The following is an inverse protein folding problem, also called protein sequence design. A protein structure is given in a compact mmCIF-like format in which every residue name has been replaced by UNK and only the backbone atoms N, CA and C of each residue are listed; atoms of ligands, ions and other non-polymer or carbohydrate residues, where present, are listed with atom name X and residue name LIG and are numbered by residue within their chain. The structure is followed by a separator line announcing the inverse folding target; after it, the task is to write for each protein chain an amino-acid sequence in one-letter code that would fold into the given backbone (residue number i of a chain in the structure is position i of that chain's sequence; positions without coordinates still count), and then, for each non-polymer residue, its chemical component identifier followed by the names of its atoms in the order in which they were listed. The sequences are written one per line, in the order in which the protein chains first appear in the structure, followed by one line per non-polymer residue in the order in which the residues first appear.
data_IF_306452732346
#
_entry.id   IF_306452732346
#
_cell.length_a   1.000
_cell.length_b   1.000
_cell.length_c   1.000
_cell.angle_alpha   90.00
_cell.angle_beta   90.00
_cell.angle_gamma   90.00
#
_symmetry.space_group_name_H-M   'P 1'
#
loop_
_entity.id
_entity.type
_entity.pdbx_description
1 polymer ?
#
# COMPACT_ATOMS: atom_id res chain seq x y z
N UNK A 1 -3.70 35.11 -38.81
CA UNK A 1 -3.28 34.08 -37.32
C UNK A 1 -2.48 34.56 -35.90
N UNK A 2 -2.15 35.84 -36.09
CA UNK A 2 -1.31 36.44 -35.08
C UNK A 2 -1.81 37.49 -34.39
N UNK A 3 -3.32 38.25 -34.56
CA UNK A 3 -3.77 39.11 -33.42
C UNK A 3 -4.23 37.96 -32.46
N UNK A 4 -4.91 37.19 -32.93
CA UNK A 4 -5.68 36.13 -31.63
C UNK A 4 -4.44 35.55 -30.48
N UNK A 5 -3.32 35.52 -30.72
CA UNK A 5 -2.83 35.20 -29.49
C UNK A 5 -2.09 36.52 -28.64
N UNK A 6 -2.18 37.78 -29.64
CA UNK A 6 -1.79 38.81 -28.82
C UNK A 6 -3.10 39.27 -28.16
N UNK A 7 -3.90 38.98 -28.28
CA UNK A 7 -5.31 39.74 -27.57
C UNK A 7 -5.20 38.63 -26.16
N UNK A 8 -5.38 37.23 -26.06
CA UNK A 8 -4.88 36.06 -25.22
C UNK A 8 -3.49 36.16 -24.40
N UNK A 9 -2.54 37.23 -25.12
CA UNK A 9 -2.09 37.72 -23.89
C UNK A 9 -1.56 38.91 -23.22
N UNK A 10 -2.27 39.89 -23.84
CA UNK A 10 -2.80 41.09 -22.92
C UNK A 10 -3.83 40.60 -21.86
N UNK A 11 -4.58 39.62 -21.90
CA UNK A 11 -5.79 39.11 -21.36
C UNK A 11 -5.23 38.41 -20.15
N UNK A 12 -3.92 37.42 -20.62
CA UNK A 12 -3.36 36.82 -19.45
C UNK A 12 -2.53 37.95 -18.08
N UNK A 13 -1.91 39.34 -18.94
CA UNK A 13 -0.70 39.82 -18.13
C UNK A 13 -1.76 40.88 -17.78
N UNK A 14 -2.88 41.64 -18.34
CA UNK A 14 -4.15 41.93 -17.29
C UNK A 14 -4.87 41.50 -16.34
N UNK A 15 -5.10 40.12 -16.45
CA UNK A 15 -5.48 38.98 -15.09
C UNK A 15 -4.19 39.06 -14.32
N UNK A 16 -3.14 38.57 -14.56
CA UNK A 16 -1.82 38.97 -13.74
C UNK A 16 -1.61 40.26 -12.91
N UNK A 17 -1.47 41.09 -13.29
CA UNK A 17 -1.43 42.64 -13.17
C UNK A 17 -2.38 43.14 -12.23
N UNK A 18 -3.93 42.41 -12.05
CA UNK A 18 -5.18 42.68 -11.47
C UNK A 18 -5.06 41.49 -10.22
N UNK A 19 -4.63 40.43 -10.48
CA UNK A 19 -3.97 39.51 -9.17
C UNK A 19 -2.79 40.18 -8.40
N UNK A 20 -1.50 41.02 -8.75
CA UNK A 20 -0.59 41.72 -8.77
C UNK A 20 -0.85 42.83 -7.45
N UNK A 21 -2.27 44.02 -7.96
CA UNK A 21 -2.49 45.00 -7.34
C UNK A 21 -3.41 44.33 -6.16
N UNK A 22 -4.18 43.73 -5.99
CA UNK A 22 -5.09 43.07 -5.29
C UNK A 22 -3.95 42.09 -3.91
N UNK A 23 -2.71 42.18 -4.14
CA UNK A 23 -2.13 41.36 -3.70
C UNK A 23 -0.95 42.83 -2.74
N UNK A 24 -0.89 43.28 -3.05
CA UNK A 24 -0.25 44.56 -2.54
C UNK A 24 -0.85 45.08 -2.01
N UNK A 25 -2.36 45.52 -1.94
CA UNK A 25 -3.44 46.26 -1.53
C UNK A 25 -3.69 45.43 -0.17
N UNK A 26 -3.45 43.56 0.51
CA UNK A 26 -3.45 43.44 1.57
C UNK A 26 -2.15 43.57 2.66
N UNK A 27 -1.07 43.64 1.64
CA UNK A 27 -0.18 44.14 2.78
C UNK A 27 0.15 44.96 3.18
N UNK A 28 -0.19 46.17 2.18
CA UNK A 28 -0.17 47.60 2.66
C UNK A 28 -1.17 48.05 3.43
N UNK A 29 -2.43 47.73 3.49
CA UNK A 29 -3.72 48.48 4.17
C UNK A 29 -4.29 47.29 5.23
N UNK A 30 -4.03 46.07 5.62
CA UNK A 30 -3.90 45.23 6.76
C UNK A 30 -4.49 45.98 8.09
N UNK A 31 -5.41 45.85 8.49
CA UNK A 31 -5.38 46.67 9.89
C UNK A 31 -4.89 45.75 11.36
N UNK A 32 -5.30 44.21 11.28
CA UNK A 32 -5.27 43.47 12.35
C UNK A 32 -5.58 42.18 11.29
N UNK A 33 -4.74 41.45 12.18
CA UNK A 33 -4.59 39.45 11.78
C UNK A 33 -4.86 38.91 13.05
N UNK A 34 -6.34 38.00 12.53
CA UNK A 34 -6.67 37.19 13.81
C UNK A 34 -6.30 35.54 13.02
N UNK A 35 -5.74 35.08 14.33
CA UNK A 35 -5.44 33.31 13.67
C UNK A 35 -6.62 32.58 14.70
N UNK A 36 -7.55 32.07 14.19
CA UNK A 36 -8.31 30.92 14.87
C UNK A 36 -7.51 29.38 14.82
N UNK A 37 -7.38 28.74 15.68
CA UNK A 37 -6.88 27.64 15.95
C UNK A 37 -7.56 26.29 16.81
N UNK A 38 -8.41 25.87 15.94
CA UNK A 38 -9.39 25.04 16.11
C UNK A 38 -8.17 23.33 16.15
N UNK A 39 -8.43 22.60 17.57
CA UNK A 39 -7.62 21.38 18.15
C UNK A 39 -8.37 19.95 18.46
N UNK A 40 -7.94 18.98 18.03
CA UNK A 40 -8.83 18.06 18.82
C UNK A 40 -7.86 16.77 19.58
N UNK A 41 -8.35 16.88 21.51
CA UNK A 41 -7.72 16.15 21.74
C UNK A 41 -7.75 14.57 21.45
N UNK A 42 -6.77 13.46 21.35
CA UNK A 42 -7.48 12.53 21.11
C UNK A 42 -7.73 11.59 22.25
N UNK A 43 -7.74 12.24 23.29
CA UNK A 43 -7.68 11.13 24.91
C UNK A 43 -9.04 11.75 26.04
N UNK A 44 -9.95 12.77 24.93
CA UNK A 44 -11.68 12.86 25.87
C UNK A 44 -12.56 12.16 25.39
N UNK A 45 -13.23 11.54 26.43
CA UNK A 45 -14.14 10.76 26.74
C UNK A 45 -15.27 11.73 25.81
N UNK A 46 -15.22 12.53 26.37
CA UNK A 46 -16.05 14.15 25.49
C UNK A 46 -15.33 14.46 24.28
N UNK A 47 -16.33 15.08 23.22
CA UNK A 47 -15.70 15.59 21.89
C UNK A 47 -15.82 16.97 22.44
N UNK A 48 -14.43 17.43 22.90
CA UNK A 48 -14.00 18.86 23.05
C UNK A 48 -13.71 19.52 22.08
N UNK A 49 -13.71 19.95 21.24
CA UNK A 49 -12.90 21.46 20.54
C UNK A 49 -12.71 22.35 21.22
N UNK A 50 -11.37 22.33 21.82
CA UNK A 50 -10.61 23.96 21.95
C UNK A 50 -10.54 24.81 21.22
N UNK A 51 -10.80 26.30 21.38
CA UNK A 51 -10.60 26.82 20.05
C UNK A 51 -9.92 28.10 21.00
N UNK A 52 -8.40 28.29 20.29
CA UNK A 52 -7.56 29.23 20.60
C UNK A 52 -7.92 30.49 19.90
N UNK A 53 -7.45 31.86 20.02
CA UNK A 53 -7.85 32.85 18.80
C UNK A 53 -6.95 33.68 19.18
N UNK A 54 -5.82 34.23 18.36
CA UNK A 54 -4.76 35.05 19.08
C UNK A 54 -5.33 36.62 17.88
N UNK A 55 -4.80 37.80 18.09
CA UNK A 55 -5.19 39.08 17.33
C UNK A 55 -3.39 39.79 17.34
N UNK A 56 -3.33 39.86 15.90
CA UNK A 56 -1.98 40.73 15.73
C UNK A 56 -2.66 42.08 15.19
N UNK A 57 -2.37 43.27 15.95
CA UNK A 57 -2.49 44.88 15.45
C UNK A 57 -1.01 45.03 14.61
N UNK A 58 -1.40 46.50 14.15
CA UNK A 58 0.10 46.94 12.91
C UNK A 58 1.07 47.47 13.76
N UNK A 59 1.19 47.11 15.24
CA UNK A 59 2.23 47.69 15.88
C UNK A 59 3.15 46.25 16.22
N UNK A 60 2.84 45.15 15.74
CA UNK A 60 2.91 43.94 15.38
C UNK A 60 2.79 42.68 17.08
N UNK A 61 1.96 43.72 17.53
CA UNK A 61 1.79 43.45 18.97
C UNK A 61 0.80 41.76 18.92
N UNK A 62 1.51 40.79 19.29
CA UNK A 62 0.46 39.32 19.43
C UNK A 62 -0.37 39.82 21.24
N UNK A 63 -1.93 39.66 21.19
CA UNK A 63 -2.67 38.95 21.95
C UNK A 63 -3.22 37.84 21.93
N UNK A 64 -3.12 36.90 22.78
CA UNK A 64 -4.06 35.46 23.41
C UNK A 64 -5.42 36.38 23.63
N UNK A 65 -6.47 35.71 22.71
CA UNK A 65 -8.02 35.93 23.37
C UNK A 65 -8.55 34.89 23.90
N UNK A 66 -7.89 34.16 24.65
CA UNK A 66 -7.97 32.90 25.75
C UNK A 66 -7.64 33.23 27.09
N UNK A 67 -8.32 33.01 27.74
CA UNK A 67 -8.15 32.99 29.36
C UNK A 67 -8.16 33.94 29.90
N UNK A 68 -8.43 35.49 29.77
CA UNK A 68 -8.52 37.11 30.12
C UNK A 68 -7.22 36.99 30.59
N UNK A 69 -6.26 36.69 30.48
CA UNK A 69 -4.73 36.47 30.56
C UNK A 69 -4.46 37.49 28.69
N UNK A 70 -4.08 38.93 29.22
CA UNK A 70 -3.59 39.53 28.05
C UNK A 70 -2.07 39.63 28.05
N UNK A 71 -1.36 38.32 27.71
CA UNK A 71 0.09 38.22 27.60
C UNK A 71 0.01 38.58 26.07
N UNK A 72 1.06 40.07 25.65
CA UNK A 72 1.22 40.82 24.27
C UNK A 72 2.51 40.60 24.41
N UNK A 73 2.64 39.67 23.36
CA UNK A 73 4.01 39.60 22.67
C UNK A 73 4.04 40.56 21.78
N UNK A 74 5.74 40.89 21.15
CA UNK A 74 6.01 41.46 19.90
C UNK A 74 6.36 40.70 18.99
N UNK A 75 5.72 40.51 17.97
CA UNK A 75 6.23 39.80 16.68
C UNK A 75 7.10 40.31 15.69
N UNK A 76 8.07 39.66 15.44
CA UNK A 76 9.31 40.10 14.40
C UNK A 76 7.86 40.44 13.20
N UNK A 77 8.50 41.71 12.52
CA UNK A 77 7.60 42.33 11.61
C UNK A 77 7.59 41.53 10.13
N UNK A 78 9.06 40.95 10.03
CA UNK A 78 9.09 40.54 9.10
C UNK A 78 8.65 38.64 8.41
N UNK A 79 8.38 38.24 9.94
CA UNK A 79 7.30 36.89 9.85
C UNK A 79 5.84 37.37 9.33
N UNK A 80 5.40 38.55 9.23
CA UNK A 80 4.30 39.05 8.97
C UNK A 80 4.38 39.11 7.16
N UNK A 81 5.93 40.20 6.58
CA UNK A 81 5.59 40.40 5.55
C UNK A 81 5.93 38.37 4.89
N UNK A 82 6.78 38.01 5.04
CA UNK A 82 6.84 36.54 5.20
C UNK A 82 5.78 35.87 4.78
N UNK A 83 4.62 35.86 5.61
CA UNK A 83 3.47 35.70 5.32
C UNK A 83 2.66 35.69 4.17
N UNK A 84 2.47 37.13 4.03
CA UNK A 84 2.43 37.95 2.57
C UNK A 84 2.24 37.02 1.52
N UNK A 85 3.96 37.13 1.49
CA UNK A 85 4.42 36.67 0.28
C UNK A 85 4.13 34.72 0.31
N UNK A 86 4.24 34.51 1.20
CA UNK A 86 4.38 33.04 1.52
C UNK A 86 2.62 32.39 0.86
N UNK A 87 1.35 33.33 1.13
CA UNK A 87 0.23 33.06 0.60
C UNK A 87 -0.12 33.18 -0.54
N UNK A 88 1.03 33.90 -1.39
CA UNK A 88 0.95 34.54 -2.72
C UNK A 88 1.66 33.10 -3.60
N UNK A 89 2.59 32.81 -2.81
CA UNK A 89 3.63 31.53 -3.44
C UNK A 89 3.34 30.26 -3.73
N UNK A 90 2.96 30.16 -4.95
CA UNK A 90 2.31 28.38 -5.43
C UNK A 90 3.22 27.44 -5.46
N UNK A 91 4.10 26.58 -4.58
CA UNK A 91 5.31 25.79 -4.64
C UNK A 91 5.09 24.43 -5.53
N UNK A 92 3.65 24.05 -6.17
CA UNK A 92 2.56 23.14 -5.94
C UNK A 92 3.35 22.83 -7.97
N UNK A 93 3.89 21.67 -7.84
CA UNK A 93 4.84 21.28 -8.74
C UNK A 93 4.67 19.56 -8.73
N UNK A 94 3.63 18.98 -10.13
CA UNK A 94 3.82 17.48 -10.45
C UNK A 94 5.33 16.59 -10.27
N UNK A 95 6.31 17.32 -10.81
CA UNK A 95 7.62 17.03 -11.35
C UNK A 95 8.16 17.54 -10.01
N UNK A 96 8.39 17.87 -9.07
CA UNK A 96 8.93 18.26 -8.01
C UNK A 96 8.12 18.54 -7.15
N UNK A 97 7.32 17.32 -6.13
CA UNK A 97 6.36 17.60 -4.76
C UNK A 97 6.50 18.06 -4.12
N UNK A 98 8.20 17.59 -3.85
CA UNK A 98 8.79 17.82 -2.31
C UNK A 98 8.75 19.96 -1.98
N UNK A 99 9.45 20.19 -3.64
CA UNK A 99 8.90 21.78 -3.41
C UNK A 99 7.81 22.44 -2.43
N UNK A 100 6.72 21.58 -2.28
CA UNK A 100 5.46 22.29 -1.47
C UNK A 100 5.97 22.26 0.06
N UNK A 101 6.62 21.47 0.27
CA UNK A 101 7.31 21.23 1.71
C UNK A 101 8.79 21.86 2.05
N UNK A 102 9.03 22.84 1.30
CA UNK A 102 10.38 23.31 1.24
C UNK A 102 11.76 22.29 1.13
N UNK A 103 11.58 21.12 0.13
CA UNK A 103 12.46 20.38 0.28
C UNK A 103 12.92 20.17 -1.26
N UNK A 104 13.68 19.32 -1.47
CA UNK A 104 13.92 18.76 -3.31
C UNK A 104 14.67 17.31 -3.19
N UNK A 105 14.68 17.08 -4.43
CA UNK A 105 15.67 15.94 -4.15
C UNK A 105 16.71 15.31 -3.53
N UNK A 106 17.25 16.84 -3.56
CA UNK A 106 18.84 16.17 -2.58
C UNK A 106 19.18 16.39 -1.08
N UNK A 107 18.48 17.14 -1.08
CA UNK A 107 17.26 16.65 0.64
C UNK A 107 17.06 15.73 0.54
N UNK A 108 16.03 14.58 -0.19
CA UNK A 108 15.77 13.39 0.18
C UNK A 108 17.21 12.51 -0.22
N UNK A 109 17.81 12.90 -0.63
CA UNK A 109 19.20 11.81 -1.26
C UNK A 109 20.33 12.08 0.15
N UNK A 110 20.41 13.18 0.40
CA UNK A 110 21.55 13.49 1.54
C UNK A 110 20.66 13.13 3.09
N UNK A 111 19.55 13.32 2.87
CA UNK A 111 19.31 13.14 4.78
C UNK A 111 18.90 11.22 4.66
N UNK A 112 18.55 10.69 3.46
CA UNK A 112 18.09 9.16 3.59
C UNK A 112 18.45 8.33 4.62
N UNK A 113 19.52 8.28 5.29
CA UNK A 113 20.53 7.59 6.26
C UNK A 113 19.80 8.07 7.44
N UNK A 114 19.94 9.00 7.89
CA UNK A 114 19.15 9.87 8.74
C UNK A 114 17.98 9.61 9.22
N UNK A 115 16.94 9.68 8.34
CA UNK A 115 15.61 9.66 7.79
C UNK A 115 14.84 8.08 7.91
N UNK A 116 15.75 6.95 7.78
CA UNK A 116 15.68 5.80 7.91
C UNK A 116 16.07 5.29 9.33
N UNK A 117 17.00 5.82 9.74
CA UNK A 117 17.83 5.39 11.52
C UNK A 117 16.28 6.11 11.85
N UNK A 118 16.05 7.26 11.85
CA UNK A 118 15.02 7.54 12.99
C UNK A 118 13.70 7.24 13.08
N UNK A 119 12.87 6.37 11.61
CA UNK A 119 11.75 6.06 11.40
C UNK A 119 11.92 4.17 12.29
N UNK A 120 13.24 3.84 12.22
CA UNK A 120 13.59 2.48 12.31
C UNK A 120 13.71 2.34 14.65
N UNK A 121 13.68 3.57 14.60
CA UNK A 121 13.80 3.78 16.30
C UNK A 121 12.00 3.68 16.28
N UNK A 122 11.36 4.76 15.81
CA UNK A 122 9.77 4.62 16.17
C UNK A 122 9.04 3.41 16.18
N UNK A 123 9.83 2.05 15.37
CA UNK A 123 9.04 0.99 14.86
C UNK A 123 9.07 -0.13 15.43
N UNK A 124 10.78 -0.27 16.44
CA UNK A 124 10.89 -0.52 17.52
C UNK A 124 11.45 -1.97 17.09
N UNK A 125 12.13 -2.16 15.49
CA UNK A 125 12.67 -3.41 15.08
C UNK A 125 13.94 -3.09 15.19
N UNK A 126 14.46 -4.56 14.93
CA UNK A 126 15.57 -4.63 15.44
C UNK A 126 16.56 -4.28 13.70
N UNK A 127 18.10 -3.68 14.10
CA UNK A 127 18.82 -3.54 13.04
C UNK A 127 19.19 -4.40 12.28
N UNK A 128 19.13 -4.17 10.52
CA UNK A 128 19.78 -4.87 10.02
C UNK A 128 20.55 -4.57 8.61
N UNK A 129 21.59 -4.52 8.63
CA UNK A 129 22.46 -3.59 7.28
C UNK A 129 21.75 -4.49 5.94
N UNK A 130 21.99 -5.55 5.67
CA UNK A 130 20.71 -5.42 4.04
C UNK A 130 19.87 -4.69 3.81
N UNK A 131 18.64 -4.58 5.27
CA UNK A 131 17.34 -3.92 5.13
C UNK A 131 17.65 -2.51 5.08
N UNK A 132 18.97 -1.99 5.96
CA UNK A 132 19.33 -0.90 5.60
C UNK A 132 19.69 -0.01 4.29
N UNK A 133 20.90 -0.86 3.55
CA UNK A 133 21.27 -0.76 2.31
C UNK A 133 20.17 -0.44 1.49
N UNK A 134 19.19 -1.25 1.53
CA UNK A 134 17.99 -1.42 0.31
C UNK A 134 17.19 -0.40 0.72
N UNK A 135 16.84 0.01 1.94
CA UNK A 135 15.60 1.06 2.16
C UNK A 135 16.52 2.82 1.95
N UNK A 136 17.44 2.57 2.60
CA UNK A 136 18.39 3.96 1.86
C UNK A 136 18.56 4.37 0.43
N UNK A 137 18.71 2.94 -0.02
CA UNK A 137 18.80 3.02 -1.58
C UNK A 137 17.36 3.45 -1.88
N UNK A 138 16.56 2.77 -1.81
CA UNK A 138 14.93 3.15 -1.99
C UNK A 138 14.51 4.50 -1.66
N UNK A 139 14.89 5.32 -0.70
CA UNK A 139 14.68 6.60 -0.30
C UNK A 139 15.34 7.56 -1.28
N UNK A 140 16.45 7.31 -1.47
CA UNK A 140 17.62 7.97 -2.56
C UNK A 140 16.63 8.21 -3.72
N UNK A 141 16.00 7.14 -4.32
CA UNK A 141 15.23 7.48 -5.62
C UNK A 141 14.21 8.20 -5.93
N UNK A 142 14.62 9.36 -5.79
CA UNK A 142 13.14 10.13 -5.98
C UNK A 142 12.32 9.88 -6.87
N UNK A 143 12.91 9.47 -7.80
CA UNK A 143 12.07 9.22 -9.54
C UNK A 143 10.52 8.33 -9.08
N UNK A 144 11.26 7.18 -8.24
CA UNK A 144 10.58 6.16 -7.68
C UNK A 144 9.12 6.86 -6.49
N UNK A 145 9.66 7.43 -5.82
CA UNK A 145 9.07 8.28 -4.52
C UNK A 145 7.83 9.52 -4.79
N UNK A 146 8.57 9.95 -5.92
CA UNK A 146 7.70 11.55 -6.67
C UNK A 146 5.98 11.35 -6.06
N UNK A 147 5.41 10.10 -6.73
CA UNK A 147 3.58 10.11 -6.63
C UNK A 147 3.89 9.39 -5.15
N UNK A 148 4.20 9.23 -4.55
CA UNK A 148 4.10 8.93 -2.82
C UNK A 148 4.01 10.53 -2.04
N UNK A 149 5.37 11.39 -2.21
CA UNK A 149 5.41 12.93 -2.30
C UNK A 149 3.95 13.55 -2.42
N UNK A 150 3.34 13.44 -3.68
CA UNK A 150 2.57 13.91 -4.50
C UNK A 150 1.28 13.47 -3.02
N UNK A 151 0.98 12.47 -2.49
CA UNK A 151 -0.22 12.03 -2.17
C UNK A 151 -0.19 12.55 -0.57
N UNK A 152 0.81 13.19 -0.04
CA UNK A 152 1.05 13.87 0.79
C UNK A 152 0.47 15.11 1.03
N UNK A 153 -0.50 15.10 0.14
CA UNK A 153 -1.09 16.60 0.18
C UNK A 153 -2.56 16.27 -0.10
N UNK A 154 -3.57 16.94 0.48
CA UNK A 154 -5.25 16.86 -0.20
C UNK A 154 -5.77 17.78 0.91
N UNK A 155 -7.49 16.55 0.52
CA UNK A 155 -8.73 17.10 1.30
C UNK A 155 -9.35 15.40 1.47
N UNK A 156 -9.28 15.18 3.11
CA UNK A 156 -9.92 14.23 3.62
C UNK A 156 -11.73 14.87 4.48
N UNK A 157 -12.29 13.84 4.26
CA UNK A 157 -13.88 14.33 4.85
C UNK A 157 -13.91 14.07 6.12
N UNK A 158 -12.95 13.69 6.59
CA UNK A 158 -12.94 12.71 8.28
C UNK A 158 -13.71 13.85 8.90
N UNK A 159 -14.53 13.62 10.13
CA UNK A 159 -15.13 14.68 10.71
C UNK A 159 -14.33 15.52 11.85
N UNK A 160 -13.32 15.20 12.14
CA UNK A 160 -12.61 15.33 13.11
C UNK A 160 -11.22 15.80 12.79
N UNK A 161 -11.25 16.85 12.44
CA UNK A 161 -10.24 17.75 11.63
C UNK A 161 -9.74 18.66 12.46
N UNK A 162 -8.60 18.59 12.97
CA UNK A 162 -7.68 20.36 13.54
C UNK A 162 -8.06 21.35 12.29
N UNK A 163 -8.52 22.76 12.67
CA UNK A 163 -8.46 23.56 11.27
C UNK A 163 -8.02 25.12 12.22
N UNK A 164 -7.25 25.53 11.11
CA UNK A 164 -6.69 26.65 11.10
C UNK A 164 -7.49 27.82 9.99
N UNK A 165 -7.72 28.59 10.75
CA UNK A 165 -8.14 29.94 10.18
C UNK A 165 -7.21 31.12 10.54
N UNK A 166 -6.95 31.86 9.49
CA UNK A 166 -5.91 33.24 9.25
C UNK A 166 -7.65 34.37 8.46
N UNK A 167 -7.84 35.39 9.10
CA UNK A 167 -8.29 36.29 8.76
C UNK A 167 -6.96 37.97 8.46
N UNK A 168 -7.08 38.46 7.48
CA UNK A 168 -6.31 39.69 7.57
C UNK A 168 -7.28 40.48 7.29
N UNK A 169 -7.42 41.58 7.95
CA UNK A 169 -8.65 42.49 8.03
C UNK A 169 -8.27 44.09 7.58
N UNK A 170 -8.65 44.70 6.75
CA UNK A 170 -8.62 45.47 6.08
C UNK A 170 -10.00 46.66 6.56
N UNK A 171 -9.85 48.25 6.03
CA UNK A 171 -10.98 48.61 6.37
C UNK A 171 -12.30 48.42 5.57
N UNK A 172 -12.06 47.81 4.26
CA UNK A 172 -13.15 47.40 3.50
C UNK A 172 -13.19 46.03 3.09
N UNK A 173 -12.42 45.10 3.65
CA UNK A 173 -12.28 43.47 3.33
C UNK A 173 -11.80 42.63 3.96
N UNK A 174 -12.00 41.68 4.21
CA UNK A 174 -11.19 40.57 5.10
C UNK A 174 -10.57 39.39 3.66
N UNK A 175 -9.77 38.53 4.32
CA UNK A 175 -9.12 37.93 3.61
C UNK A 175 -9.03 36.71 4.38
N UNK A 176 -9.79 35.66 3.94
CA UNK A 176 -9.85 34.39 4.82
C UNK A 176 -8.97 33.32 3.98
N UNK A 177 -7.95 32.66 4.94
CA UNK A 177 -7.22 31.71 4.85
C UNK A 177 -7.60 30.63 5.96
N UNK A 178 -7.30 29.71 5.08
CA UNK A 178 -7.82 28.41 5.79
C UNK A 178 -6.78 27.01 5.38
N UNK A 179 -6.96 26.01 6.68
CA UNK A 179 -6.69 24.87 6.31
C UNK A 179 -7.09 23.75 7.47
N UNK A 180 -6.70 22.27 7.01
CA UNK A 180 -7.03 21.19 7.94
C UNK A 180 -5.85 20.05 8.12
N UNK A 181 -5.88 19.79 9.28
CA UNK A 181 -4.82 19.47 9.49
C UNK A 181 -4.40 18.07 9.91
N UNK A 182 -5.13 17.33 8.51
CA UNK A 182 -4.83 16.03 8.30
C UNK A 182 -3.47 15.41 7.81
N UNK A 183 -3.11 16.63 6.89
CA UNK A 183 -1.43 16.21 5.93
C UNK A 183 -0.68 17.22 6.73
N UNK A 184 0.78 16.82 6.72
CA UNK A 184 1.83 17.49 7.27
C UNK A 184 1.94 18.91 6.56
N UNK A 185 2.26 19.59 7.52
CA UNK A 185 2.28 21.05 7.12
C UNK A 185 1.19 21.67 7.07
N UNK A 186 -0.31 20.65 7.26
CA UNK A 186 -1.58 21.13 6.99
C UNK A 186 -1.76 21.72 5.49
N UNK A 187 -1.20 20.95 4.68
CA UNK A 187 -1.73 21.31 3.13
C UNK A 187 -2.77 20.84 2.62
N UNK A 188 -3.56 21.24 1.46
CA UNK A 188 -3.12 22.79 1.31
C UNK A 188 -3.65 23.96 1.98
N UNK A 189 -3.29 24.62 2.23
CA UNK A 189 -3.96 26.21 2.50
C UNK A 189 -5.28 26.50 1.30
N UNK A 190 -6.02 27.22 1.93
CA UNK A 190 -7.21 27.53 0.72
C UNK A 190 -7.08 28.90 1.32
N UNK A 191 -7.01 29.80 0.21
CA UNK A 191 -6.95 31.69 -0.20
C UNK A 191 -8.13 32.07 -0.80
N UNK A 192 -8.97 32.27 -0.11
CA UNK A 192 -10.31 32.82 -0.77
C UNK A 192 -10.70 31.45 -1.65
N UNK A 193 -10.78 30.30 -0.91
CA UNK A 193 -11.68 29.26 -2.11
C UNK A 193 -10.53 28.34 -3.00
N UNK A 194 -8.72 29.47 -3.20
CA UNK A 194 -7.69 28.76 -3.84
C UNK A 194 -6.91 28.00 -3.23
N UNK A 195 -6.18 26.72 -3.73
CA UNK A 195 -5.63 25.82 -3.18
C UNK A 195 -4.31 26.24 -3.54
N UNK A 196 -3.91 26.74 -1.90
CA UNK A 196 -2.05 27.34 -2.24
C UNK A 196 -1.43 26.09 -1.34
N UNK A 197 -0.43 25.24 -2.17
CA UNK A 197 0.82 24.65 -1.44
C UNK A 197 2.04 25.11 -1.28
N UNK A 198 1.99 25.71 -0.49
CA UNK A 198 3.52 26.19 0.10
C UNK A 198 3.21 25.53 1.57
N UNK A 199 4.49 25.09 1.82
CA UNK A 199 4.57 25.10 3.77
C UNK A 199 4.94 26.21 4.49
N UNK A 200 5.37 27.00 4.03
CA UNK A 200 6.05 28.10 4.61
C UNK A 200 4.61 28.89 5.21
N UNK A 201 3.69 29.39 4.99
CA UNK A 201 2.19 29.55 5.74
C UNK A 201 2.48 28.84 7.04
N UNK A 202 2.53 27.29 7.19
CA UNK A 202 2.48 26.94 7.78
C UNK A 202 3.29 27.19 9.22
N UNK A 203 4.92 26.81 8.81
CA UNK A 203 6.27 27.21 9.33
C UNK A 203 5.80 28.93 10.03
N UNK A 204 5.46 29.91 9.38
CA UNK A 204 5.64 31.15 9.58
C UNK A 204 4.70 31.25 10.80
N UNK A 205 3.46 30.40 10.48
CA UNK A 205 1.93 30.54 11.72
C UNK A 205 2.83 29.81 12.93
N UNK A 206 3.43 28.46 13.20
CA UNK A 206 4.33 28.06 13.99
C UNK A 206 4.71 29.11 14.97
N UNK A 207 5.14 29.82 14.29
CA UNK A 207 6.63 30.92 14.94
C UNK A 207 5.44 32.19 15.75
N UNK A 208 4.76 32.34 14.86
CA UNK A 208 3.59 33.41 15.52
C UNK A 208 2.89 33.03 16.55
N UNK A 209 2.32 31.76 16.68
CA UNK A 209 1.36 30.87 17.73
C UNK A 209 2.44 31.04 18.93
N UNK A 210 1.81 31.70 19.87
CA UNK A 210 2.56 30.86 20.71
C UNK A 210 3.10 29.75 21.39
N UNK A 211 4.06 29.27 22.16
CA UNK A 211 4.37 27.96 22.69
C UNK A 211 3.56 27.23 23.78
N UNK A 212 3.06 28.34 25.15
CA UNK A 212 2.04 28.19 25.61
C UNK A 212 0.27 28.07 25.58
N UNK A 213 0.04 27.95 24.21
CA UNK A 213 -1.01 28.14 23.74
C UNK A 213 -0.98 25.92 23.40
N UNK A 214 -2.18 25.19 23.61
CA UNK A 214 -2.34 24.01 23.64
C UNK A 214 -3.44 24.22 21.67
N UNK A 215 -2.32 24.12 20.59
CA UNK A 215 -2.59 24.42 19.42
C UNK A 215 -1.74 23.93 18.48
N UNK A 216 -2.29 22.93 17.22
CA UNK A 216 -1.75 22.45 16.27
C UNK A 216 -0.64 22.98 15.82
N UNK A 217 0.60 23.03 16.42
CA UNK A 217 1.97 23.30 16.53
C UNK A 217 2.60 22.34 15.73
N UNK A 218 2.77 21.10 16.30
CA UNK A 218 3.30 20.10 15.62
C UNK A 218 2.78 19.76 13.98
N UNK A 219 1.93 20.10 13.89
CA UNK A 219 1.02 19.94 12.37
C UNK A 219 1.59 20.62 11.62
N UNK A 220 1.34 21.99 12.02
CA UNK A 220 2.07 23.80 11.60
C UNK A 220 3.55 23.31 11.05
N UNK A 221 4.44 23.20 11.63
CA UNK A 221 5.80 22.74 11.91
C UNK A 221 5.67 21.05 10.49
N UNK A 222 4.71 20.47 11.08
CA UNK A 222 5.16 18.87 9.85
C UNK A 222 5.98 18.58 10.18
N UNK A 223 6.00 18.21 11.72
CA UNK A 223 6.89 17.10 12.76
C UNK A 223 6.75 15.79 12.45
N UNK A 224 5.81 15.16 11.95
CA UNK A 224 5.16 14.01 11.16
C UNK A 224 5.04 13.91 9.68
N UNK A 225 6.11 14.77 8.98
CA UNK A 225 6.55 14.48 7.53
C UNK A 225 7.30 13.48 7.35
N UNK A 226 8.13 13.42 7.70
CA UNK A 226 9.49 12.28 7.83
C UNK A 226 8.99 11.11 7.86
N UNK A 227 8.23 10.53 9.00
CA UNK A 227 7.29 9.56 9.41
C UNK A 227 6.12 9.11 8.74
N UNK A 228 5.60 9.92 7.90
CA UNK A 228 4.19 9.78 6.88
C UNK A 228 5.27 9.14 6.04
N UNK A 229 6.05 10.38 5.04
CA UNK A 229 6.50 9.51 3.95
C UNK A 229 7.16 8.04 4.36
N UNK A 230 7.93 7.83 5.36
CA UNK A 230 8.96 6.96 5.34
C UNK A 230 7.50 5.37 5.08
N UNK A 231 6.82 5.81 5.69
CA UNK A 231 5.80 4.71 6.21
C UNK A 231 4.99 4.29 4.93
N UNK A 232 4.64 5.06 4.10
CA UNK A 232 4.60 5.55 2.64
C UNK A 232 5.10 4.36 2.00
N UNK A 233 6.70 4.62 1.54
CA UNK A 233 7.80 3.88 1.41
C UNK A 233 7.45 2.81 1.78
N UNK A 234 7.60 2.31 3.08
CA UNK A 234 8.00 1.41 3.66
C UNK A 234 6.73 0.17 2.93
N UNK A 235 5.34 0.72 2.98
CA UNK A 235 4.47 -0.22 2.51
C UNK A 235 4.44 -0.28 1.03
N UNK A 236 4.69 0.39 0.61
CA UNK A 236 4.73 0.54 -1.06
C UNK A 236 5.97 -0.61 -1.29
N UNK A 237 7.54 -0.19 -1.24
CA UNK A 237 8.55 -0.73 -1.32
C UNK A 237 9.45 -1.69 -0.90
N UNK A 238 9.12 -1.82 0.21
CA UNK A 238 10.14 -2.22 1.34
C UNK A 238 9.71 -3.22 2.50
N UNK A 239 7.96 -3.16 2.50
CA UNK A 239 7.06 -4.14 3.34
C UNK A 239 7.68 -5.66 2.86
N UNK A 240 7.48 -6.08 1.86
CA UNK A 240 8.08 -7.45 1.24
C UNK A 240 9.46 -7.91 1.31
N UNK A 241 10.21 -7.02 0.80
CA UNK A 241 11.24 -7.27 0.85
C UNK A 241 11.97 -7.10 2.45
N UNK A 242 11.70 -6.61 3.25
CA UNK A 242 11.81 -6.55 4.60
C UNK A 242 11.66 -7.84 5.14
N UNK A 243 10.27 -8.39 5.29
CA UNK A 243 9.67 -10.00 5.46
C UNK A 243 10.15 -10.54 5.31
N UNK A 244 10.63 -10.88 3.63
CA UNK A 244 11.89 -11.87 2.96
C UNK A 244 12.97 -11.72 4.07
N UNK A 245 13.56 -10.81 4.23
CA UNK A 245 14.99 -10.96 5.06
C UNK A 245 14.85 -11.90 6.04
N UNK A 246 13.70 -11.22 7.28
CA UNK A 246 13.56 -11.76 8.06
C UNK A 246 12.96 -13.00 8.54
N UNK A 247 12.24 -13.44 7.44
CA UNK A 247 11.96 -15.05 7.40
C UNK A 247 12.62 -15.70 6.93
N UNK A 248 13.66 -15.63 5.61
CA UNK A 248 15.32 -15.80 5.70
C UNK A 248 16.12 -16.40 6.55
N UNK A 249 16.05 -15.52 7.69
CA UNK A 249 16.91 -15.68 8.86
C UNK A 249 16.25 -16.52 9.80
N UNK A 250 15.39 -16.38 9.76
CA UNK A 250 14.67 -16.82 10.88
C UNK A 250 14.31 -18.22 10.23
N UNK A 251 14.15 -18.68 9.49
CA UNK A 251 13.78 -19.97 8.46
C UNK A 251 15.19 -20.50 7.45
N UNK A 252 16.58 -20.18 8.03
CA UNK A 252 17.85 -20.44 7.40
C UNK A 252 17.87 -21.50 6.56
N UNK A 253 17.79 -22.81 7.25
CA UNK A 253 17.98 -24.34 6.52
C UNK A 253 16.93 -24.27 5.77
N UNK A 254 15.29 -23.97 5.93
CA UNK A 254 14.50 -24.20 4.98
C UNK A 254 14.86 -23.18 3.34
N UNK A 255 14.64 -22.36 3.61
CA UNK A 255 15.09 -21.36 2.28
C UNK A 255 16.57 -22.34 1.84
N UNK A 256 17.46 -22.35 2.24
CA UNK A 256 18.61 -23.06 2.05
C UNK A 256 18.50 -24.49 1.01
N UNK A 257 17.18 -25.05 1.73
CA UNK A 257 17.45 -26.24 0.59
C UNK A 257 16.01 -25.77 -0.53
N UNK A 258 15.57 -25.32 -0.11
CA UNK A 258 14.24 -24.57 -1.37
C UNK A 258 15.11 -23.75 -2.35
N UNK A 259 16.34 -23.48 -1.98
CA UNK A 259 16.88 -22.01 -3.53
C UNK A 259 17.59 -23.43 -3.84
N UNK A 260 18.34 -24.56 -3.96
CA UNK A 260 19.03 -25.16 -4.29
C UNK A 260 18.31 -25.44 -5.55
N UNK A 261 16.88 -26.23 -5.46
CA UNK A 261 16.60 -26.43 -6.79
C UNK A 261 15.17 -25.29 -7.48
N UNK A 262 14.93 -24.55 -6.41
CA UNK A 262 13.67 -23.32 -6.42
C UNK A 262 14.52 -21.93 -6.56
N UNK A 263 13.57 -20.97 -7.53
CA UNK A 263 13.32 -19.52 -7.07
C UNK A 263 12.27 -19.05 -6.12
N UNK A 264 12.48 -18.86 -5.03
CA UNK A 264 11.32 -18.16 -4.29
C UNK A 264 10.89 -16.62 -4.54
N UNK A 265 9.48 -17.17 -4.47
CA UNK A 265 9.35 -15.98 -5.38
C UNK A 265 8.05 -14.76 -4.41
N UNK A 266 7.31 -15.33 -3.81
CA UNK A 266 6.57 -15.19 -2.70
C UNK A 266 6.57 -16.12 -1.45
N UNK A 267 6.01 -14.58 -0.46
CA UNK A 267 6.52 -15.23 1.27
C UNK A 267 5.23 -14.85 1.91
N UNK A 268 4.48 -15.50 2.70
CA UNK A 268 3.02 -14.88 2.86
C UNK A 268 3.26 -15.66 5.00
N UNK A 269 3.18 -14.63 5.84
CA UNK A 269 2.57 -15.13 7.30
C UNK A 269 1.19 -15.10 7.46
N UNK A 270 0.16 -16.24 7.23
CA UNK A 270 -1.09 -16.30 7.64
C UNK A 270 -1.88 -17.01 8.36
N UNK A 271 -2.86 -16.73 9.04
CA UNK A 271 -3.09 -17.83 9.67
C UNK A 271 -4.20 -18.17 8.48
N UNK A 272 -3.75 -19.48 8.38
CA UNK A 272 -4.39 -20.14 6.95
C UNK A 272 -5.08 -21.12 7.27
N UNK A 273 -6.20 -20.95 6.34
CA UNK A 273 -7.70 -21.85 6.12
C UNK A 273 -7.63 -21.81 4.53
N UNK A 274 -6.98 -22.97 4.21
CA UNK A 274 -7.38 -23.70 2.86
C UNK A 274 -7.85 -25.02 2.80
N UNK A 275 -8.57 -25.55 1.72
CA UNK A 275 -8.66 -26.50 1.53
C UNK A 275 -7.34 -27.38 1.76
N UNK A 276 -6.24 -27.41 1.72
CA UNK A 276 -5.56 -28.53 1.90
C UNK A 276 -4.84 -28.39 3.31
N UNK A 277 -5.20 -27.41 4.19
CA UNK A 277 -4.92 -27.21 4.58
C UNK A 277 -5.94 -26.81 6.28
N UNK A 278 -5.67 -27.61 7.80
CA UNK A 278 -6.33 -27.32 8.74
C UNK A 278 -5.58 -26.37 9.51
N UNK A 279 -6.07 -25.22 9.97
CA UNK A 279 -5.84 -24.12 11.20
C UNK A 279 -6.31 -23.71 12.01
N UNK A 280 -6.32 -24.54 13.56
CA UNK A 280 -6.31 -23.81 14.97
C UNK A 280 -5.64 -22.92 14.46
N UNK A 281 -5.56 -21.69 14.98
CA UNK A 281 -5.17 -19.88 15.18
C UNK A 281 -3.79 -20.60 14.78
N UNK A 282 -2.60 -20.97 14.26
CA UNK A 282 -1.25 -20.87 14.17
C UNK A 282 -1.17 -20.74 12.90
N UNK A 283 -0.07 -19.28 13.01
CA UNK A 283 0.62 -18.65 12.13
C UNK A 283 1.13 -19.44 11.27
N UNK A 284 1.47 -19.94 9.87
CA UNK A 284 1.73 -20.53 9.29
C UNK A 284 2.62 -19.72 7.86
N UNK A 285 3.82 -20.31 7.73
CA UNK A 285 4.84 -19.38 6.84
C UNK A 285 4.27 -19.97 4.74
N UNK A 286 3.70 -19.80 3.95
CA UNK A 286 3.52 -19.63 2.94
C UNK A 286 4.32 -19.38 1.65
N UNK A 287 4.79 -20.31 1.13
CA UNK A 287 6.31 -20.24 0.11
C UNK A 287 5.50 -20.61 -1.11
N UNK A 288 5.63 -19.58 -2.33
CA UNK A 288 5.51 -19.75 -3.52
C UNK A 288 7.32 -19.78 -4.45
N UNK A 289 6.83 -21.20 -5.11
CA UNK A 289 8.12 -21.27 -5.57
C UNK A 289 8.11 -21.90 -7.43
N UNK A 290 9.18 -20.87 -7.66
CA UNK A 290 9.25 -21.74 -9.74
C UNK A 290 10.38 -22.50 -9.34
N UNK A 291 10.28 -23.68 -10.29
CA UNK A 291 11.61 -24.44 -10.31
C UNK A 291 12.51 -24.23 -11.26
N UNK A 292 14.23 -24.10 -10.60
CA UNK A 292 14.45 -23.33 -11.86
C UNK A 292 14.72 -23.77 -13.39
N UNK A 293 14.53 -24.99 -13.40
CA UNK A 293 15.05 -25.63 -14.44
C UNK A 293 13.61 -26.35 -14.86
N UNK A 294 12.39 -25.72 -14.72
CA UNK A 294 10.74 -25.96 -14.78
C UNK A 294 10.54 -25.26 -16.04
N UNK A 295 9.32 -25.06 -16.04
CA UNK A 295 8.42 -24.55 -16.69
C UNK A 295 7.90 -22.78 -16.00
N UNK A 296 7.96 -22.09 -16.78
CA UNK A 296 7.60 -20.58 -16.34
C UNK A 296 6.15 -20.57 -15.87
N UNK A 297 5.35 -21.13 -15.85
CA UNK A 297 3.99 -21.56 -16.10
C UNK A 297 3.32 -22.56 -14.81
N UNK A 298 4.41 -23.26 -14.11
CA UNK A 298 4.31 -24.44 -13.49
C UNK A 298 4.96 -23.88 -11.69
N UNK A 299 4.28 -23.78 -11.20
CA UNK A 299 4.07 -22.78 -9.65
C UNK A 299 3.96 -24.22 -8.40
N UNK A 300 5.04 -24.16 -7.53
CA UNK A 300 5.17 -24.80 -6.39
C UNK A 300 4.57 -24.24 -4.88
N UNK A 301 3.93 -24.46 -4.84
CA UNK A 301 3.61 -24.31 -3.09
C UNK A 301 3.81 -25.31 -1.88
N UNK A 302 4.36 -24.36 -1.11
CA UNK A 302 5.28 -25.17 0.00
C UNK A 302 5.16 -24.16 1.57
N UNK A 303 4.28 -25.48 2.76
CA UNK A 303 3.78 -24.39 4.26
C UNK A 303 4.65 -24.75 5.29
N UNK A 304 5.29 -23.93 5.83
CA UNK A 304 6.18 -24.33 7.30
C UNK A 304 5.11 -23.62 8.65
N UNK A 305 5.18 -24.13 9.30
CA UNK A 305 4.88 -23.77 10.59
C UNK A 305 5.49 -24.48 11.32
N UNK A 306 5.72 -23.22 12.77
CA UNK A 306 6.84 -23.24 13.28
C UNK A 306 6.69 -24.69 14.53
N UNK A 307 5.68 -25.61 14.04
CA UNK A 307 5.70 -26.73 14.92
C UNK A 307 5.94 -27.40 14.41
N UNK A 308 6.41 -27.37 12.75
CA UNK A 308 6.54 -28.84 11.86
C UNK A 308 7.67 -28.12 10.66
N UNK A 309 8.73 -27.51 11.35
CA UNK A 309 9.95 -26.77 10.26
C UNK A 309 10.14 -27.09 8.67
N UNK A 310 10.74 -28.52 8.82
CA UNK A 310 11.37 -29.43 8.39
C UNK A 310 10.91 -30.38 6.97
N UNK A 311 10.13 -30.87 7.55
CA UNK A 311 9.64 -32.03 6.57
C UNK A 311 9.10 -31.33 5.17
N UNK A 312 8.20 -30.82 5.14
CA UNK A 312 7.99 -29.80 3.66
C UNK A 312 8.81 -29.20 3.09
N UNK A 313 9.98 -28.65 3.19
CA UNK A 313 11.22 -28.50 2.21
C UNK A 313 12.40 -29.09 1.79
N UNK A 314 12.35 -30.08 2.75
CA UNK A 314 13.11 -31.29 2.25
C UNK A 314 12.34 -32.28 1.55
N UNK A 315 11.41 -32.46 1.68
CA UNK A 315 10.02 -33.42 1.00
C UNK A 315 10.19 -32.98 -0.16
N UNK A 316 9.74 -32.16 -0.74
CA UNK A 316 9.42 -31.02 -1.93
C UNK A 316 10.48 -31.53 -2.87
N UNK A 317 11.92 -30.98 -2.60
CA UNK A 317 12.94 -30.93 -3.17
C UNK A 317 13.52 -32.62 -3.72
N UNK A 318 13.36 -33.14 -3.14
CA UNK A 318 13.94 -34.68 -3.08
C UNK A 318 12.50 -35.17 -4.02
N UNK A 319 11.19 -34.71 -3.80
CA UNK A 319 10.49 -35.28 -5.01
C UNK A 319 10.06 -34.78 -6.33
N UNK A 320 10.49 -33.46 -6.14
CA UNK A 320 10.29 -32.51 -7.40
C UNK A 320 10.19 -33.32 -9.12
N UNK A 321 12.03 -33.27 -9.11
CA UNK A 321 11.67 -34.44 -10.62
C UNK A 321 10.93 -35.89 -10.40
N UNK A 322 10.62 -36.25 -9.65
CA UNK A 322 9.29 -37.70 -9.62
C UNK A 322 8.84 -36.89 -9.78
N UNK A 323 7.76 -36.29 -9.49
CA UNK A 323 6.78 -35.67 -9.62
C UNK A 323 6.27 -35.07 -10.83
N UNK A 324 6.99 -34.47 -11.53
CA UNK A 324 7.12 -33.72 -12.85
C UNK A 324 7.01 -34.59 -14.07
N UNK A 325 8.18 -36.25 -13.54
CA UNK A 325 7.88 -37.07 -14.63
C UNK A 325 6.58 -38.09 -14.41
N UNK A 326 6.11 -38.15 -13.46
CA UNK A 326 4.51 -38.26 -13.83
C UNK A 326 3.81 -37.49 -14.51
N UNK A 327 3.84 -36.41 -13.95
CA UNK A 327 2.60 -35.41 -14.65
C UNK A 327 2.76 -34.98 -16.38
N UNK A 328 4.71 -35.02 -16.45
CA UNK A 328 5.38 -35.33 -18.09
C UNK A 328 3.99 -35.45 -19.31
N UNK A 329 3.11 -36.53 -18.76
CA UNK A 329 2.10 -36.96 -19.86
C UNK A 329 0.76 -37.06 -19.54
N UNK A 330 0.55 -35.90 -18.38
CA UNK A 330 -1.28 -35.77 -18.13
C UNK A 330 -1.40 -34.52 -18.73
N UNK A 331 -2.70 -34.88 -19.16
CA UNK A 331 -3.03 -34.11 -20.07
C UNK A 331 -3.29 -32.50 -19.73
N UNK A 332 -3.69 -32.31 -18.50
CA UNK A 332 -4.01 -31.09 -17.86
C UNK A 332 -2.55 -30.35 -17.68
N UNK A 333 -1.52 -31.47 -17.16
CA UNK A 333 -0.23 -30.38 -16.48
C UNK A 333 0.33 -30.07 -18.51
N UNK A 334 0.06 -30.78 -19.19
CA UNK A 334 0.58 -30.74 -20.42
C UNK A 334 -0.24 -29.30 -21.21
N UNK A 335 -1.42 -29.23 -20.89
CA UNK A 335 -1.98 -27.80 -21.55
C UNK A 335 -1.81 -27.39 -20.56
N UNK A 336 -1.36 -27.10 -19.02
CA UNK A 336 -0.79 -25.95 -18.50
C UNK A 336 0.41 -25.43 -18.92
N UNK A 337 1.17 -26.43 -18.99
CA UNK A 337 2.99 -25.76 -19.70
C UNK A 337 2.54 -25.07 -21.28
N UNK A 338 1.63 -25.68 -22.21
CA UNK A 338 1.62 -24.80 -23.51
C UNK A 338 0.28 -23.76 -23.19
N UNK A 339 0.07 -23.13 -22.60
CA UNK A 339 -1.04 -22.05 -22.71
C UNK A 339 -0.41 -20.97 -21.82
N UNK A 340 -0.27 -20.21 -23.03
CA UNK A 340 0.72 -18.56 -22.25
C UNK A 340 -0.34 -18.54 -21.04
N UNK A 341 -1.31 -18.07 -20.81
CA UNK A 341 -2.10 -17.10 -20.16
C UNK A 341 -2.96 -18.59 -18.85
N UNK A 342 -2.31 -19.42 -18.50
CA UNK A 342 -2.40 -20.68 -17.74
C UNK A 342 -1.04 -20.14 -16.20
N UNK A 343 -1.71 -21.13 -15.26
CA UNK A 343 -0.91 -20.91 -14.39
C UNK A 343 -1.46 -22.37 -13.56
N UNK A 344 -0.33 -23.20 -13.41
CA UNK A 344 -0.20 -24.47 -13.30
C UNK A 344 -0.10 -24.76 -11.75
N UNK A 345 -0.46 -25.10 -10.76
CA UNK A 345 -0.09 -25.13 -9.24
C UNK A 345 -0.13 -26.51 -8.40
N UNK A 346 1.17 -27.02 -7.89
CA UNK A 346 1.41 -27.84 -7.24
C UNK A 346 1.61 -27.55 -6.20
N UNK A 347 0.59 -28.05 -4.98
CA UNK A 347 0.82 -27.73 -3.52
C UNK A 347 1.32 -28.62 -3.05
N UNK A 348 2.30 -28.40 -1.75
CA UNK A 348 3.24 -29.60 -1.05
C UNK A 348 2.53 -29.42 0.69
N UNK A 349 2.34 -30.49 0.85
CA UNK A 349 2.02 -30.45 2.07
C UNK A 349 2.24 -31.65 3.14
N UNK A 350 3.76 -30.99 3.75
CA UNK A 350 4.33 -32.02 4.93
C UNK A 350 5.34 -32.90 3.54
N UNK A 351 4.99 -33.64 2.84
CA UNK A 351 5.13 -34.64 2.29
C UNK A 351 5.09 -35.30 1.08
N UNK A 352 3.77 -34.57 1.02
CA UNK A 352 2.74 -35.16 -0.54
C UNK A 352 2.22 -33.35 -1.27
N UNK A 353 1.82 -33.83 -2.25
CA UNK A 353 0.59 -32.91 -2.64
C UNK A 353 -0.75 -33.33 -2.34
N UNK A 354 -1.27 -34.21 -2.63
CA UNK A 354 -2.59 -33.99 -1.70
C UNK A 354 -2.83 -34.63 -0.58
N UNK A 355 -2.55 -33.24 0.32
CA UNK A 355 -2.84 -33.81 2.26
C UNK A 355 -3.96 -34.48 2.57
N UNK A 356 -4.06 -34.49 3.64
CA UNK A 356 -4.79 -35.42 4.41
C UNK A 356 -5.83 -34.79 4.57
N UNK A 357 -6.06 -32.83 4.63
CA UNK A 357 -7.79 -32.08 4.44
C UNK A 357 -8.33 -31.95 3.26
N UNK A 358 -7.23 -32.02 2.12
CA UNK A 358 -7.31 -31.77 0.86
C UNK A 358 -8.58 -33.20 0.55
N UNK A 359 -7.77 -34.51 1.28
CA UNK A 359 -8.61 -35.81 1.06
C UNK A 359 -10.31 -35.42 1.90
N UNK A 360 -9.93 -35.04 2.91
CA UNK A 360 -11.23 -34.72 4.03
C UNK A 360 -12.09 -34.13 3.42
N UNK A 361 -12.24 -32.68 2.89
CA UNK A 361 -12.83 -31.87 1.78
C UNK A 361 -13.16 -32.47 0.88
N UNK A 362 -12.54 -33.29 -0.39
CA UNK A 362 -13.18 -33.36 -1.69
C UNK A 362 -14.10 -35.15 -1.16
N UNK A 363 -13.72 -35.87 0.18
CA UNK A 363 -15.16 -37.12 0.31
C UNK A 363 -15.90 -36.28 0.99
N UNK A 364 -16.09 -34.87 1.96
CA UNK A 364 -17.48 -34.28 1.76
C UNK A 364 -17.70 -34.04 0.58
N UNK A 365 -17.27 -33.09 -0.13
CA UNK A 365 -17.99 -32.47 -1.25
C UNK A 365 -18.35 -34.48 -1.98
N UNK A 366 -17.76 -35.05 -2.89
CA UNK A 366 -18.06 -36.51 -3.01
C UNK A 366 -19.28 -36.78 -2.07
N UNK A 367 -19.73 -36.99 -1.43
CA UNK A 367 -20.85 -36.96 -0.39
C UNK A 367 -22.20 -35.75 -0.56
N UNK A 368 -21.74 -34.94 -0.48
CA UNK A 368 -22.72 -33.75 -1.32
C UNK A 368 -23.30 -33.78 -2.96
N UNK A 369 -22.05 -34.81 -3.77
CA UNK A 369 -22.60 -34.67 -4.70
C UNK A 369 -23.34 -35.88 -5.01
N UNK A 370 -23.70 -36.87 -3.47
CA UNK A 370 -24.44 -38.52 -3.66
C UNK A 370 -23.73 -39.09 -4.18
N UNK A 371 -22.50 -38.92 -3.91
CA UNK A 371 -21.54 -40.50 -4.96
C UNK A 371 -20.20 -41.33 -3.02
N UNK A 372 -20.33 -42.38 -2.97
CA UNK A 372 -20.02 -43.17 -1.73
C UNK A 372 -18.71 -42.81 -1.75
N UNK A 373 -18.81 -42.47 -0.15
CA UNK A 373 -17.50 -41.71 0.51
C UNK A 373 -16.10 -42.79 0.34
N UNK A 374 -16.55 -44.30 0.15
CA UNK A 374 -15.84 -44.92 0.07
C UNK A 374 -14.81 -45.55 -1.64
N UNK A 375 -15.81 -44.33 -2.58
CA UNK A 375 -15.64 -44.50 -3.67
C UNK A 375 -13.80 -44.74 -4.47
N UNK A 376 -12.85 -43.94 -3.72
CA UNK A 376 -11.94 -44.09 -3.97
C UNK A 376 -10.69 -44.99 -2.81
N UNK A 377 -11.41 -45.41 -1.62
CA UNK A 377 -10.95 -45.80 -0.85
C UNK A 377 -9.74 -46.37 -0.95
N UNK A 378 -8.58 -46.30 -0.45
CA UNK A 378 -7.09 -46.81 -0.95
C UNK A 378 -6.16 -45.95 -2.24
N UNK A 379 -6.85 -45.65 -2.95
CA UNK A 379 -6.42 -45.14 -4.19
C UNK A 379 -5.83 -43.69 -4.00
N UNK A 380 -6.62 -43.04 -2.91
CA UNK A 380 -5.67 -41.70 -2.57
C UNK A 380 -3.75 -41.80 -2.44
N UNK A 381 -3.54 -42.77 -2.28
CA UNK A 381 -1.70 -42.94 -1.61
C UNK A 381 -0.86 -42.00 -3.36
N UNK A 382 -0.33 -41.49 -2.59
CA UNK A 382 0.57 -40.87 -3.53
C UNK A 382 -0.21 -39.74 -5.00
N UNK A 383 -1.56 -39.54 -4.23
CA UNK A 383 -2.28 -38.57 -5.32
C UNK A 383 -1.75 -37.40 -5.63
N UNK A 384 -1.84 -36.24 -6.68
CA UNK A 384 -1.41 -35.32 -6.87
C UNK A 384 -2.76 -34.12 -6.60
N UNK A 385 -2.37 -33.27 -6.03
CA UNK A 385 -3.28 -32.17 -5.85
C UNK A 385 -3.04 -31.26 -7.20
N UNK A 386 -3.30 -30.24 -8.17
CA UNK A 386 -3.32 -29.81 -9.04
C UNK A 386 -4.22 -28.69 -8.99
N UNK A 387 -4.04 -27.41 -9.03
CA UNK A 387 -4.77 -26.60 -9.45
C UNK A 387 -4.40 -25.17 -10.83
N UNK A 388 -5.47 -25.65 -11.54
CA UNK A 388 -5.14 -25.03 -12.72
C UNK A 388 -5.83 -23.56 -12.88
N UNK A 389 -5.02 -22.46 -13.42
CA UNK A 389 -6.27 -20.89 -13.33
C UNK A 389 -5.75 -21.07 -14.89
N UNK A 390 -6.46 -20.29 -15.91
CA UNK A 390 -6.39 -19.56 -17.42
C UNK A 390 -6.76 -18.37 -17.18
N UNK A 391 -6.39 -17.55 -17.19
CA UNK A 391 -7.02 -16.02 -17.96
C UNK A 391 -7.38 -15.76 -19.53
N UNK A 392 -8.27 -15.16 -19.79
CA UNK A 392 -8.65 -14.80 -20.79
C UNK A 392 -9.55 -13.53 -20.94
N UNK A 393 -9.40 -12.77 -22.13
CA UNK A 393 -10.22 -11.73 -22.27
C UNK A 393 -11.63 -11.32 -21.82
N UNK A 394 -12.35 -12.58 -21.58
CA UNK A 394 -13.43 -12.86 -21.07
C UNK A 394 -13.98 -13.41 -19.52
N UNK A 395 -12.52 -13.12 -18.90
CA UNK A 395 -12.35 -13.42 -16.99
C UNK A 395 -11.36 -14.70 -16.83
N UNK A 396 -11.54 -15.29 -15.86
CA UNK A 396 -10.64 -16.06 -15.37
C UNK A 396 -11.76 -17.20 -14.97
N UNK A 397 -10.98 -18.11 -15.26
CA UNK A 397 -11.42 -19.42 -14.77
C UNK A 397 -10.34 -19.99 -14.10
N UNK A 398 -11.19 -21.15 -12.87
CA UNK A 398 -9.63 -22.09 -11.66
C UNK A 398 -10.52 -23.54 -12.14
N UNK A 399 -9.63 -24.39 -11.98
CA UNK A 399 -10.02 -25.86 -11.46
C UNK A 399 -9.12 -26.12 -10.98
N UNK A 400 -9.42 -27.19 -10.14
CA UNK A 400 -8.88 -27.83 -9.02
C UNK A 400 -9.19 -29.70 -9.43
N UNK A 401 -8.12 -30.23 -9.16
CA UNK A 401 -7.98 -31.96 -10.08
C UNK A 401 -7.22 -32.66 -9.12
N UNK A 402 -7.46 -33.98 -9.19
CA UNK A 402 -6.45 -34.87 -8.23
C UNK A 402 -6.57 -36.12 -9.22
N UNK A 403 -5.25 -35.67 -9.20
CA UNK A 403 -4.71 -37.22 -10.27
C UNK A 403 -4.24 -38.45 -9.37
N UNK A 404 -4.83 -39.38 -9.69
CA UNK A 404 -4.57 -40.81 -8.78
C UNK A 404 -3.55 -41.70 -9.38
N UNK A 405 -2.99 -42.60 -8.90
CA UNK A 405 -1.73 -42.67 -9.21
C UNK A 405 -1.67 -43.76 -10.70
N UNK A 406 -3.24 -44.48 -10.67
CA UNK A 406 -3.07 -45.21 -11.28
C UNK A 406 -4.06 -44.62 -13.17
N UNK A 407 -3.48 -42.98 -12.56
CA UNK A 407 -3.61 -42.49 -14.15
C UNK A 407 -5.59 -41.74 -14.36
N UNK A 408 -6.21 -41.89 -13.13
CA UNK A 408 -7.24 -41.49 -13.25
C UNK A 408 -6.99 -40.20 -13.13
N UNK A 409 -8.19 -38.98 -13.60
CA UNK A 409 -8.10 -37.50 -13.99
C UNK A 409 -9.74 -37.27 -12.75
N UNK A 410 -9.63 -36.54 -11.84
CA UNK A 410 -11.20 -36.68 -11.10
C UNK A 410 -10.72 -34.86 -11.42
N UNK A 411 -12.05 -34.01 -11.74
CA UNK A 411 -11.90 -32.55 -11.37
C UNK A 411 -12.82 -32.02 -10.33
N UNK A 412 -12.02 -31.80 -8.86
CA UNK A 412 -12.60 -31.34 -8.00
C UNK A 412 -13.95 -30.38 -8.11
N UNK A 413 -13.19 -28.98 -8.82
CA UNK A 413 -13.92 -28.14 -8.37
C UNK A 413 -13.23 -27.32 -9.84
N UNK A 414 -14.44 -26.76 -10.38
CA UNK A 414 -14.79 -25.48 -11.59
C UNK A 414 -15.46 -24.34 -11.61
N UNK A 415 -14.63 -23.05 -11.38
CA UNK A 415 -15.00 -21.84 -11.41
C UNK A 415 -14.84 -21.29 -12.39
N UNK A 416 -15.75 -20.43 -13.33
CA UNK A 416 -15.74 -20.20 -14.51
C UNK A 416 -16.39 -20.45 -15.71
N UNK A 417 -16.13 -20.07 -16.90
CA UNK A 417 -16.84 -20.30 -17.93
C UNK A 417 -16.20 -20.77 -19.23
N UNK A 418 -14.81 -21.64 -18.97
CA UNK A 418 -14.15 -22.17 -20.06
C UNK A 418 -13.07 -23.26 -19.33
N UNK A 419 -12.66 -24.25 -19.56
CA UNK A 419 -11.57 -25.09 -18.89
C UNK A 419 -10.55 -26.12 -20.24
N UNK A 420 -9.95 -25.82 -20.41
CA UNK A 420 -9.19 -27.02 -21.58
C UNK A 420 -9.77 -27.19 -22.79
N UNK A 421 -10.47 -26.11 -23.28
CA UNK A 421 -11.47 -26.85 -24.34
C UNK A 421 -12.15 -28.31 -23.96
N UNK A 422 -12.71 -28.85 -22.66
CA UNK A 422 -13.47 -29.47 -22.08
C UNK A 422 -14.98 -29.55 -23.01
N UNK A 423 -15.66 -30.50 -23.34
CA UNK A 423 -17.00 -30.32 -23.95
C UNK A 423 -17.39 -29.84 -22.90
N UNK A 424 -19.05 -28.83 -23.97
CA UNK A 424 -19.56 -28.00 -23.20
C UNK A 424 -20.70 -28.68 -22.31
N UNK A 425 -20.61 -29.62 -22.10
CA UNK A 425 -21.49 -30.54 -21.51
C UNK A 425 -20.57 -30.54 -19.97
N UNK A 426 -19.42 -30.63 -19.82
CA UNK A 426 -19.01 -30.57 -18.84
C UNK A 426 -18.66 -28.98 -18.19
N UNK A 427 -18.91 -28.16 -19.54
CA UNK A 427 -18.59 -26.65 -18.71
C UNK A 427 -19.49 -26.54 -18.10
N UNK A 428 -21.30 -27.47 -18.14
CA UNK A 428 -22.16 -26.38 -17.74
C UNK A 428 -22.23 -26.68 -16.31
N UNK A 429 -21.62 -27.65 -15.76
CA UNK A 429 -20.90 -28.15 -13.86
C UNK A 429 -20.22 -27.19 -13.54
N UNK A 430 -20.54 -26.04 -12.65
CA UNK A 430 -20.04 -25.46 -11.68
C UNK A 430 -19.85 -25.71 -9.79
N UNK A 431 -18.52 -25.24 -9.41
CA UNK A 431 -18.72 -25.10 -8.19
C UNK A 431 -17.46 -26.43 -7.81
N UNK A 432 -18.01 -27.17 -6.84
CA UNK A 432 -17.46 -28.96 -6.53
C UNK A 432 -18.34 -30.08 -7.23
N UNK A 433 -17.32 -30.08 -8.46
CA UNK A 433 -17.85 -31.50 -9.16
C UNK A 433 -17.74 -32.44 -8.91
N UNK A 434 -16.71 -33.06 -8.76
CA UNK A 434 -16.32 -34.44 -8.29
C UNK A 434 -16.45 -35.48 -9.30
N UNK A 435 -16.34 -35.09 -11.15
CA UNK A 435 -16.28 -35.72 -12.00
C UNK A 435 -15.06 -36.84 -12.05
N UNK A 436 -15.05 -38.09 -12.52
CA UNK A 436 -13.99 -38.74 -13.20
C UNK A 436 -13.82 -37.81 -14.79
N UNK A 437 -12.94 -37.82 -15.24
CA UNK A 437 -12.50 -37.21 -16.76
C UNK A 437 -12.29 -38.29 -17.38
N UNK A 438 -12.08 -38.65 -18.80
CA UNK A 438 -11.59 -39.92 -19.36
C UNK A 438 -10.39 -39.15 -19.86
N UNK A 439 -9.50 -39.92 -20.61
CA UNK A 439 -8.39 -39.28 -21.62
C UNK A 439 -9.23 -38.94 -22.79
N UNK A 440 -9.96 -39.24 -23.48
CA UNK A 440 -10.64 -39.03 -24.56
C UNK A 440 -11.14 -37.78 -25.05
N UNK A 441 -11.33 -36.98 -23.48
CA UNK A 441 -12.05 -35.82 -23.93
C UNK A 441 -10.96 -34.45 -23.95
N UNK A 442 -9.90 -34.98 -23.46
CA UNK A 442 -8.90 -34.23 -23.95
C UNK A 442 -8.09 -34.44 -25.34
N UNK A 443 -8.38 -35.24 -26.07
CA UNK A 443 -8.05 -35.54 -27.69
C UNK A 443 -8.96 -35.14 -28.19
N UNK A 444 -10.22 -34.85 -28.03
CA UNK A 444 -11.49 -34.93 -28.90
C UNK A 444 -11.45 -33.23 -29.50
N UNK A 445 -10.66 -32.32 -29.54
CA UNK A 445 -10.52 -30.87 -30.13
C UNK A 445 -9.25 -30.47 -31.03
#
# INVERSE_FOLDING_TARGET
MQKKNLITFYFIVFILGLYAQKNEYWKDNWKKITITDDFYKPNSVYFSSKHNKCEINRNYELRSLVNNENITTKINSSLIDSLFLAIQTQKKSKTNPLQMFNKDSDWLASNAEELWGKYWYRIDEKKNEQIDSFAITIIKDYKKNKNLVWSMQGEGTDRNLSFVRIQIITEKDTLNITSTGKFPYMLPWYVENTKVYNSDISTILSKIIPDEVEVNKEKLLGTNFNFTLLNLIKNKYLKDRINYIKLKKKYKKQFKYLEKEFVIKRIEESYMSSVEWEGIMTKSLEIELLDKNGFDNIEFYTIFNANFPFSSSKSIVRNKNKLLKILENNPVFKYSINCENCVGEIHWVKSKSFSRKAKEHFIEDLINRGADKNKYKGRYKDAIFFELTEERESGKSISRWIFLKDGTLILWELEGNYLMNLSKELMKERGFVCLEIKKEEFDAN
#
